data_IF_530136156593
#
_entry.id   IF_530136156593
#
_cell.length_a   1.000
_cell.length_b   1.000
_cell.length_c   1.000
_cell.angle_alpha   90.00
_cell.angle_beta   90.00
_cell.angle_gamma   90.00
#
_symmetry.space_group_name_H-M   'P 1'
#
loop_
_entity.id
_entity.type
_entity.pdbx_description
1 polymer ?
#
# COMPACT_ATOMS: atom_id res chain seq x y z
N UNK A 1 24.06 -0.88 -13.51
CA UNK A 1 23.63 -0.36 -12.48
C UNK A 1 21.94 -0.14 -12.18
N UNK A 2 21.36 -0.09 -11.78
CA UNK A 2 19.95 -0.33 -11.46
C UNK A 2 19.68 1.12 -11.68
N UNK A 3 19.61 1.46 -12.60
CA UNK A 3 19.04 3.50 -13.28
C UNK A 3 17.94 3.75 -12.23
N UNK A 4 17.16 2.94 -11.63
CA UNK A 4 15.35 3.16 -11.43
C UNK A 4 15.66 3.33 -9.30
N UNK A 5 16.82 3.11 -8.59
CA UNK A 5 16.92 2.63 -7.40
C UNK A 5 16.41 4.24 -6.45
N UNK A 6 15.15 4.18 -6.20
CA UNK A 6 14.74 5.02 -5.77
C UNK A 6 14.33 4.99 -4.07
N UNK A 7 15.09 5.58 -3.04
CA UNK A 7 14.89 5.43 -2.12
C UNK A 7 13.56 5.74 -1.56
N UNK A 8 12.32 4.67 -0.68
CA UNK A 8 11.28 5.27 -0.31
C UNK A 8 11.54 4.90 1.12
N UNK A 9 10.74 5.46 2.01
CA UNK A 9 10.22 5.21 3.32
C UNK A 9 9.14 5.36 3.59
N UNK A 10 8.39 4.72 4.68
CA UNK A 10 6.80 4.40 4.88
C UNK A 10 6.91 5.48 6.59
N UNK A 11 5.77 6.01 6.70
CA UNK A 11 5.57 6.90 7.59
C UNK A 11 4.82 5.76 8.60
N UNK A 12 5.11 6.08 9.78
CA UNK A 12 4.50 4.76 10.93
C UNK A 12 3.37 5.12 11.50
N UNK A 13 2.53 6.10 10.40
CA UNK A 13 1.22 6.55 10.66
C UNK A 13 0.31 5.73 9.78
N UNK A 14 -0.91 4.43 10.59
CA UNK A 14 -1.64 4.05 9.76
C UNK A 14 -2.94 4.40 9.91
N UNK A 15 -3.52 4.65 8.65
CA UNK A 15 -5.29 4.25 9.47
C UNK A 15 -5.76 3.08 8.70
N UNK A 16 -6.94 2.81 8.71
CA UNK A 16 -7.38 1.91 8.54
C UNK A 16 -8.97 2.07 8.10
N UNK A 17 -9.44 1.40 6.87
CA UNK A 17 -11.02 1.21 6.54
C UNK A 17 -11.35 -0.16 7.03
N UNK A 18 -12.66 0.14 7.88
CA UNK A 18 -13.37 -1.33 8.31
C UNK A 18 -13.40 -2.14 7.53
N UNK A 19 -13.87 -3.64 7.35
CA UNK A 19 -14.72 -4.40 6.90
C UNK A 19 -16.05 -4.47 6.48
N UNK A 20 -16.45 -4.30 4.98
CA UNK A 20 -18.41 -4.20 5.20
C UNK A 20 -18.01 -5.09 4.96
N UNK A 21 -19.69 -5.49 5.59
CA UNK A 21 -20.44 -6.59 5.11
C UNK A 21 -21.19 -6.92 3.86
N UNK A 22 -21.17 -7.95 2.77
CA UNK A 22 -21.07 -7.96 1.47
C UNK A 22 -22.32 -8.79 1.70
N UNK A 23 -23.44 -8.58 2.15
CA UNK A 23 -24.79 -9.44 2.24
C UNK A 23 -25.00 -11.01 0.85
N UNK A 24 -24.54 -10.09 0.05
CA UNK A 24 -24.86 -11.16 -1.55
C UNK A 24 -23.82 -12.66 -1.22
N UNK A 25 -22.63 -12.39 -0.11
CA UNK A 25 -21.41 -13.48 -0.12
C UNK A 25 -21.92 -13.91 1.12
N UNK A 26 -22.63 -13.62 2.45
CA UNK A 26 -22.24 -13.71 3.29
C UNK A 26 -21.60 -13.77 4.38
N UNK A 27 -20.38 -13.14 3.46
CA UNK A 27 -19.37 -12.80 4.41
C UNK A 27 -18.48 -11.47 4.89
N UNK A 28 -17.49 -11.63 5.62
CA UNK A 28 -17.28 -10.24 6.40
C UNK A 28 -15.87 -9.24 4.92
N UNK A 29 -15.59 -8.59 4.73
CA UNK A 29 -14.58 -8.12 3.67
C UNK A 29 -13.40 -8.25 4.49
N UNK A 30 -12.16 -6.86 4.04
CA UNK A 30 -11.36 -6.83 4.95
C UNK A 30 -10.70 -5.93 5.27
N UNK A 31 -9.36 -5.32 6.17
CA UNK A 31 -9.15 -4.63 6.78
C UNK A 31 -8.10 -4.19 5.69
N UNK A 32 -8.44 -2.67 5.24
CA UNK A 32 -7.65 -1.81 4.40
C UNK A 32 -6.72 -0.87 5.04
N UNK A 33 -5.68 -1.00 4.85
CA UNK A 33 -4.73 0.00 5.37
C UNK A 33 -4.71 1.09 4.65
N UNK A 34 -4.39 2.24 5.18
CA UNK A 34 -3.34 3.28 4.11
C UNK A 34 -2.25 3.98 5.06
N UNK A 35 -1.03 4.20 4.33
CA UNK A 35 -0.10 4.72 4.73
C UNK A 35 0.61 6.02 3.69
N UNK A 36 1.21 6.68 4.40
CA UNK A 36 2.32 7.35 3.22
C UNK A 36 3.68 6.97 3.20
N UNK A 37 3.82 6.34 1.74
CA UNK A 37 5.42 6.65 1.26
C UNK A 37 6.29 8.13 1.41
N UNK A 38 6.98 7.90 1.64
CA UNK A 38 8.37 9.28 1.01
C UNK A 38 9.32 8.99 0.45
N UNK A 39 9.47 9.71 -0.69
CA UNK A 39 10.60 9.36 -1.76
C UNK A 39 11.28 10.71 -1.95
N UNK A 40 12.77 10.85 -2.28
CA UNK A 40 13.25 11.85 -2.53
C UNK A 40 13.46 12.36 -3.85
N UNK A 41 12.64 11.22 -4.65
CA UNK A 41 13.03 11.35 -6.10
C UNK A 41 11.41 10.80 -7.14
N UNK A 42 11.59 11.59 -7.47
CA UNK A 42 9.34 11.80 -7.79
C UNK A 42 9.49 10.28 -8.66
N UNK A 43 8.71 9.54 -8.34
CA UNK A 43 8.26 8.25 -8.96
C UNK A 43 7.48 8.25 -10.54
N UNK A 44 6.80 9.48 -10.87
CA UNK A 44 6.41 9.60 -11.68
C UNK A 44 7.23 9.77 -12.87
N UNK A 45 8.43 10.00 -12.87
CA UNK A 45 9.40 10.32 -13.99
C UNK A 45 9.98 8.52 -14.21
N UNK A 46 9.66 7.76 -13.66
CA UNK A 46 9.87 5.94 -13.82
C UNK A 46 8.43 6.00 -14.34
N UNK A 47 7.35 6.42 -13.92
CA UNK A 47 6.19 6.04 -14.83
C UNK A 47 6.12 6.33 -16.27
N UNK A 48 6.32 7.67 -16.33
CA UNK A 48 6.88 8.24 -18.12
C UNK A 48 7.61 7.40 -19.00
N UNK A 49 8.90 6.64 -18.04
CA UNK A 49 9.87 5.77 -19.32
C UNK A 49 9.06 4.13 -19.36
N UNK A 50 8.08 3.77 -18.05
CA UNK A 50 7.37 2.37 -18.02
C UNK A 50 6.04 2.00 -18.46
N UNK A 51 5.22 3.44 -18.06
CA UNK A 51 4.03 3.63 -19.12
C UNK A 51 3.16 3.02 -17.53
N UNK A 52 3.62 3.07 -16.28
CA UNK A 52 2.36 1.50 -15.04
C UNK A 52 2.17 2.96 -14.28
N UNK A 53 0.81 3.28 -13.76
CA UNK A 53 0.31 4.00 -13.00
C UNK A 53 0.78 3.85 -11.70
N UNK A 54 0.86 2.47 -11.50
CA UNK A 54 0.57 2.04 -10.04
C UNK A 54 2.14 1.28 -9.69
N UNK A 55 2.64 1.40 -8.57
CA UNK A 55 3.60 0.19 -8.46
C UNK A 55 2.72 -0.46 -7.09
N UNK A 56 3.92 -1.50 -7.40
CA UNK A 56 3.39 -2.33 -6.07
C UNK A 56 4.40 -2.77 -5.14
N UNK A 57 3.36 -2.46 -3.97
CA UNK A 57 4.16 -2.91 -2.66
C UNK A 57 3.45 -4.48 -2.14
N UNK A 58 4.68 -5.05 -2.11
CA UNK A 58 4.71 -6.21 -1.78
C UNK A 58 5.92 -6.93 -0.41
N UNK A 59 5.30 -7.07 0.48
CA UNK A 59 6.10 -7.78 1.50
C UNK A 59 5.72 -9.30 1.85
N UNK A 60 6.37 -9.97 1.34
CA UNK A 60 5.89 -12.02 2.18
C UNK A 60 6.20 -11.85 3.41
N UNK A 61 5.47 -12.58 3.97
CA UNK A 61 5.54 -12.53 5.47
C UNK A 61 5.55 -14.29 5.47
N UNK A 62 4.87 -15.24 5.19
CA UNK A 62 4.95 -16.54 4.60
C UNK A 62 5.11 -16.93 3.45
N UNK A 63 5.05 -18.82 3.17
CA UNK A 63 4.29 -19.06 2.20
C UNK A 63 2.74 -18.99 1.70
N UNK A 64 2.54 -18.36 3.07
CA UNK A 64 0.95 -18.02 2.52
C UNK A 64 0.13 -16.73 2.53
N UNK A 65 0.78 -15.93 3.29
CA UNK A 65 0.24 -14.64 3.44
C UNK A 65 1.81 -13.59 2.64
N UNK A 66 0.86 -12.47 1.77
CA UNK A 66 1.63 -11.15 1.19
C UNK A 66 1.01 -9.96 1.65
N UNK A 67 1.69 -8.84 1.98
CA UNK A 67 1.01 -7.70 1.75
C UNK A 67 0.51 -7.70 0.39
N UNK A 68 -0.35 -7.16 -0.18
CA UNK A 68 -0.44 -6.64 -1.26
C UNK A 68 -1.10 -5.00 -1.48
N UNK A 69 -0.40 -4.10 -1.56
CA UNK A 69 -0.92 -2.75 -2.06
C UNK A 69 -0.34 -2.05 -3.34
N UNK A 70 -0.95 -1.04 -3.62
CA UNK A 70 -0.90 0.54 -4.53
C UNK A 70 -0.14 1.84 -4.23
N UNK A 71 0.45 1.69 -4.16
CA UNK A 71 1.54 3.19 -4.60
C UNK A 71 1.07 3.71 -5.64
N UNK A 72 0.09 4.81 -5.58
CA UNK A 72 -0.09 5.81 -7.16
C UNK A 72 1.22 6.51 -7.25
N UNK A 73 1.61 5.90 -8.38
CA UNK A 73 3.11 6.69 -8.85
C UNK A 73 2.75 8.09 -9.83
N UNK A 74 1.26 8.22 -10.26
CA UNK A 74 1.13 9.04 -11.27
C UNK A 74 0.10 10.48 -10.77
N UNK A 75 0.40 11.27 -11.26
CA UNK A 75 -0.28 12.90 -10.80
C UNK A 75 -1.85 12.68 -11.62
N UNK A 76 -2.64 12.64 -10.28
CA UNK A 76 -3.70 12.57 -10.92
C UNK A 76 -4.84 13.55 -10.40
N UNK A 77 -5.95 14.24 -10.81
CA UNK A 77 -6.71 15.51 -10.46
C UNK A 77 -6.97 15.40 -8.85
N UNK A 78 -7.34 13.99 -8.39
CA UNK A 78 -8.29 13.11 -7.14
C UNK A 78 -6.57 12.74 -6.37
N UNK A 79 -5.47 12.74 -7.09
CA UNK A 79 -4.67 12.08 -6.03
C UNK A 79 -3.56 13.03 -6.52
N UNK A 80 -3.35 14.23 -5.62
CA UNK A 80 -1.95 15.28 -6.41
C UNK A 80 -0.60 14.37 -5.79
N UNK A 81 0.35 14.77 -6.14
CA UNK A 81 1.58 14.27 -5.63
C UNK A 81 2.29 15.28 -4.42
N UNK A 82 2.19 15.59 -3.53
CA UNK A 82 2.44 16.39 -2.41
C UNK A 82 3.94 16.07 -2.40
N UNK A 83 4.63 17.59 -2.66
CA UNK A 83 6.42 18.03 -2.40
C UNK A 83 6.83 19.12 -1.54
N UNK A 84 6.67 17.96 -0.17
CA UNK A 84 6.94 18.81 1.56
C UNK A 84 8.02 18.01 1.90
N UNK A 85 8.80 19.22 2.50
CA UNK A 85 10.01 18.48 3.50
C UNK A 85 11.29 17.97 3.32
N UNK A 86 11.24 18.49 1.75
CA UNK A 86 12.21 17.87 0.66
C UNK A 86 11.98 16.38 0.55
N UNK A 87 10.55 15.91 0.62
CA UNK A 87 10.07 14.87 0.25
C UNK A 87 9.17 14.58 -0.75
N UNK A 88 8.49 13.99 -1.75
CA UNK A 88 7.40 13.49 -2.81
C UNK A 88 6.52 12.50 -1.57
N UNK A 89 5.36 12.76 -1.49
CA UNK A 89 4.76 11.86 -0.60
C UNK A 89 3.77 11.35 -1.40
N UNK A 90 3.57 10.10 -1.50
CA UNK A 90 2.73 9.14 -2.10
C UNK A 90 1.63 8.57 -0.90
N UNK A 91 0.14 8.47 -1.26
CA UNK A 91 -0.29 7.56 -0.74
C UNK A 91 -0.23 6.36 -0.97
N UNK A 92 -0.31 5.29 -0.09
CA UNK A 92 -0.28 3.59 -0.34
C UNK A 92 -1.58 3.39 0.53
N UNK A 93 -2.14 2.38 -0.35
CA UNK A 93 -3.08 1.54 0.50
C UNK A 93 -3.24 0.10 0.22
N UNK A 94 -3.73 -0.52 1.49
CA UNK A 94 -2.95 -2.19 1.06
C UNK A 94 -3.87 -2.95 1.95
N UNK A 95 -3.62 -4.47 1.40
CA UNK A 95 -4.20 -5.15 2.02
C UNK A 95 -3.06 -6.76 3.07
N UNK A 96 -3.59 -7.46 3.61
CA UNK A 96 -2.72 -8.32 4.00
C UNK A 96 -3.78 -9.61 3.65
N UNK A 97 -3.22 -10.65 2.75
CA UNK A 97 -4.06 -11.78 1.75
C UNK A 97 -3.30 -12.64 1.78
N UNK A 98 -3.69 -14.16 1.55
CA UNK A 98 -2.74 -14.82 0.83
C UNK A 98 -2.38 -14.56 -0.24
N UNK A 99 -1.03 -15.22 -0.85
CA UNK A 99 -0.20 -14.63 -2.20
C UNK A 99 -1.16 -15.01 -3.16
N UNK A 100 -1.91 -16.08 -2.84
CA UNK A 100 -2.80 -16.49 -4.46
C UNK A 100 -4.27 -16.12 -4.36
N UNK A 101 -4.70 -15.05 -3.11
CA UNK A 101 -6.20 -14.90 -2.93
C UNK A 101 -6.05 -13.58 -4.04
N UNK A 102 -6.27 -13.57 -4.84
CA UNK A 102 -6.89 -12.17 -5.64
C UNK A 102 -8.32 -12.33 -5.50
N UNK A 103 -9.91 -13.06 -5.30
CA UNK A 103 -10.81 -12.65 -4.26
C UNK A 103 -10.77 -11.75 -3.02
N UNK A 104 -9.77 -12.17 -2.38
CA UNK A 104 -9.51 -11.04 -0.78
C UNK A 104 -10.65 -11.58 0.00
N UNK A 105 -11.21 -12.92 -0.19
CA UNK A 105 -11.68 -13.63 0.50
C UNK A 105 -10.97 -14.18 1.91
N UNK A 106 -10.07 -14.58 1.77
CA UNK A 106 -9.16 -14.82 3.03
C UNK A 106 -8.26 -13.90 3.71
N UNK A 107 -8.19 -12.48 3.31
CA UNK A 107 -8.14 -11.81 3.71
C UNK A 107 -8.34 -11.32 4.78
N UNK A 108 -6.89 -10.55 6.13
CA UNK A 108 -7.03 -9.98 7.39
C UNK A 108 -8.13 -9.51 7.79
N UNK A 109 -9.40 -9.47 8.37
CA UNK A 109 -10.27 -9.13 8.64
C UNK A 109 -10.54 -8.34 9.80
N UNK A 110 -10.30 -8.93 11.28
CA UNK A 110 -10.15 -8.56 12.22
C UNK A 110 -8.60 -8.10 12.55
N UNK A 111 -8.11 -7.12 14.00
CA UNK A 111 -6.96 -6.84 14.30
C UNK A 111 -6.07 -7.95 15.31
N UNK A 112 -7.46 -8.89 15.84
CA UNK A 112 -6.56 -10.12 16.21
C UNK A 112 -5.77 -10.98 15.68
N UNK A 113 -5.81 -11.06 13.87
CA UNK A 113 -5.30 -12.04 12.86
C UNK A 113 -3.48 -11.16 13.05
N UNK A 114 -3.74 -10.10 13.18
CA UNK A 114 -2.39 -9.24 13.31
C UNK A 114 -1.30 -9.95 13.99
N UNK A 115 -1.64 -10.16 15.29
CA UNK A 115 -0.97 -10.96 16.13
C UNK A 115 -0.45 -12.22 15.96
N UNK A 116 -0.49 -13.02 15.11
CA UNK A 116 -0.39 -14.09 14.19
C UNK A 116 1.16 -13.70 13.42
N UNK A 117 1.33 -12.53 13.20
CA UNK A 117 2.46 -12.09 11.98
C UNK A 117 3.57 -11.69 12.55
N UNK A 118 4.76 -11.74 11.91
CA UNK A 118 6.16 -11.42 12.35
C UNK A 118 5.85 -9.58 12.53
N UNK A 119 6.33 -8.85 13.69
CA UNK A 119 6.00 -7.63 13.76
C UNK A 119 6.72 -6.48 12.80
N UNK A 120 7.81 -7.19 12.43
CA UNK A 120 8.57 -6.50 11.00
C UNK A 120 8.22 -7.35 10.02
N UNK A 121 8.10 -6.84 8.88
CA UNK A 121 8.36 -6.81 6.99
C UNK A 121 9.24 -6.19 6.70
N UNK A 122 9.76 -7.07 5.32
CA UNK A 122 11.02 -6.53 4.72
C UNK A 122 9.77 -6.65 2.92
N UNK A 123 9.88 -5.33 3.08
CA UNK A 123 9.21 -5.01 2.01
C UNK A 123 9.91 -4.36 0.49
N UNK A 124 9.18 -4.35 -0.70
CA UNK A 124 9.66 -3.71 -2.10
C UNK A 124 8.78 -3.58 -2.27
N UNK A 125 9.07 -2.40 -3.32
CA UNK A 125 8.09 -1.31 -4.75
C UNK A 125 8.50 -2.00 -5.80
N UNK A 126 8.00 -2.15 -6.59
CA UNK A 126 7.74 -3.09 -8.04
C UNK A 126 6.94 -2.32 -8.81
N UNK A 127 7.57 -1.41 -9.79
CA UNK A 127 6.74 -1.19 -11.05
C UNK A 127 6.75 -1.87 -12.19
N UNK A 128 5.55 -2.66 -12.18
CA UNK A 128 5.04 -3.79 -13.63
C UNK A 128 3.64 -4.18 -13.59
N UNK A 129 3.60 -5.32 -14.84
CA UNK A 129 2.07 -5.77 -14.55
C UNK A 129 2.16 -7.17 -14.44
N UNK A 130 1.56 -8.05 -13.75
CA UNK A 130 1.24 -9.09 -13.35
C UNK A 130 2.14 -9.86 -14.08
N UNK A 131 2.17 -9.60 -15.80
CA UNK A 131 2.49 -10.10 -16.23
C UNK A 131 3.38 -9.54 -17.52
N UNK A 132 4.98 -9.46 -17.73
CA UNK A 132 5.33 -8.34 -18.57
C UNK A 132 6.94 -7.85 -18.03
N UNK A 133 7.17 -6.62 -18.00
CA UNK A 133 8.19 -6.48 -17.71
C UNK A 133 8.42 -5.47 -16.24
N UNK A 134 9.01 -5.97 -15.71
CA UNK A 134 8.67 -5.23 -13.92
C UNK A 134 10.27 -5.00 -13.51
N UNK A 135 10.00 -3.75 -12.90
CA UNK A 135 11.42 -2.94 -11.84
C UNK A 135 11.08 -3.02 -10.66
N UNK A 136 12.04 -3.23 -10.05
CA UNK A 136 12.28 -3.25 -8.25
C UNK A 136 12.97 -2.25 -8.50
N UNK A 137 12.00 -0.82 -8.25
CA UNK A 137 12.88 0.34 -7.59
C UNK A 137 13.32 1.32 -5.87
N UNK A 138 12.51 -0.08 -5.07
CA UNK A 138 12.99 -0.07 -3.90
C UNK A 138 12.98 -1.11 -3.51
N UNK A 139 14.02 -1.94 -2.23
CA UNK A 139 14.02 -2.75 -1.33
C UNK A 139 14.24 -2.81 -0.24
N UNK A 140 14.04 -3.73 0.42
CA UNK A 140 13.84 -3.70 2.43
C UNK A 140 13.63 -2.01 2.60
N UNK A 141 12.52 -1.88 2.20
CA UNK A 141 11.21 -0.92 2.98
C UNK A 141 10.52 -1.56 4.40
N UNK A 142 10.89 -1.08 5.45
CA UNK A 142 10.94 -1.93 6.68
C UNK A 142 9.37 -1.42 7.15
N UNK A 143 8.16 -2.36 7.13
CA UNK A 143 6.66 -2.39 7.71
C UNK A 143 6.35 -2.96 9.18
N UNK A 144 6.64 -1.86 10.36
CA UNK A 144 6.23 -2.57 11.59
C UNK A 144 4.84 -3.09 11.62
N UNK A 145 4.63 -4.10 11.66
CA UNK A 145 2.66 -4.60 11.67
C UNK A 145 2.30 -4.19 13.53
N UNK A 146 3.14 -3.82 14.28
CA UNK A 146 2.71 -3.32 15.61
C UNK A 146 1.52 -1.77 15.51
N UNK A 147 2.15 -1.52 14.40
CA UNK A 147 1.93 -0.13 14.30
C UNK A 147 0.45 -0.59 13.69
N UNK A 148 0.03 -1.13 12.80
CA UNK A 148 -1.41 -1.45 12.61
C UNK A 148 -2.52 -1.92 13.42
N UNK A 149 -1.55 -2.48 14.34
CA UNK A 149 -2.83 -2.67 15.72
C UNK A 149 -3.17 -1.45 16.36
N UNK A 150 -2.55 -0.05 16.17
CA UNK A 150 -2.62 1.36 16.79
C UNK A 150 -3.64 1.87 15.08
N UNK A 151 -3.38 1.75 14.08
CA UNK A 151 -3.74 2.38 13.34
C UNK A 151 -5.32 3.31 13.60
N UNK A 152 -5.64 4.28 13.46
CA UNK A 152 -6.58 5.33 13.72
C UNK A 152 -7.94 4.64 12.11
N UNK A 153 -9.12 4.70 12.92
CA UNK A 153 -10.23 4.77 11.61
C UNK A 153 -9.88 5.74 10.92
N UNK A 154 -10.00 5.50 9.47
CA UNK A 154 -10.17 6.25 8.58
C UNK A 154 -11.49 7.32 8.43
N UNK A 155 -11.45 8.39 7.86
CA UNK A 155 -12.34 9.35 8.35
C UNK A 155 -11.98 10.22 6.91
N UNK A 156 -12.80 9.80 6.22
CA UNK A 156 -13.16 10.57 4.72
C UNK A 156 -13.33 11.75 4.79
N UNK A 157 -12.53 12.76 4.47
CA UNK A 157 -12.98 14.11 4.11
C UNK A 157 -14.37 14.62 4.51
N UNK A 158 -15.30 15.65 5.13
CA UNK A 158 -16.59 15.78 4.99
C UNK A 158 -16.09 16.29 3.57
N UNK A 159 -17.09 16.37 2.36
CA UNK A 159 -16.68 17.37 1.36
C UNK A 159 -17.58 18.47 1.81
N UNK A 160 -17.30 19.22 2.01
CA UNK A 160 -17.92 20.84 2.35
C UNK A 160 -19.13 20.79 0.87
N UNK A 161 -20.31 20.72 1.34
CA UNK A 161 -21.30 20.80 0.02
C UNK A 161 -21.00 22.37 0.67
N UNK A 162 -20.40 22.94 -0.51
CA UNK A 162 -21.00 24.74 -0.27
C UNK A 162 -22.07 25.01 -0.92
N UNK A 163 -22.85 25.29 0.02
CA UNK A 163 -24.14 25.78 -0.10
C UNK A 163 -24.48 26.79 -1.05
#
# INVERSE_FOLDING_TARGET
MPEYQVPVILEPQYTFVPPQNIPELNRHGYLMFNITALSEKPLHKIYDEYRFHYAHFKCPIDDKFEVTGSLAANEFEDNPIIYENHYFKYDVSFTICPENDASKLECIYDFKQLKALPKELSCRVIFGRMFGQSAVITENIKMDISQLEHAKLYVAPQLEKDE
#
